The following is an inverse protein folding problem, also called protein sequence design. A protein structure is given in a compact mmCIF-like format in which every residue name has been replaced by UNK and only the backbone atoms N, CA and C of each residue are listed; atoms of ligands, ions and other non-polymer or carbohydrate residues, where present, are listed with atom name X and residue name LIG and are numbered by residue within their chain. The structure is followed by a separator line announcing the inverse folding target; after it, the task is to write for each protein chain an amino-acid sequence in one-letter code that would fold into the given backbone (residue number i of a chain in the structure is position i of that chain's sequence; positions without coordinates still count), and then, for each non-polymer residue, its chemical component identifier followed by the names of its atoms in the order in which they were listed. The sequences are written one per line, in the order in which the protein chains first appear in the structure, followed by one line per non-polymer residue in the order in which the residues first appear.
data_IF_644070828180
#
_entry.id   IF_644070828180
#
_cell.length_a   1.000
_cell.length_b   1.000
_cell.length_c   1.000
_cell.angle_alpha   90.00
_cell.angle_beta   90.00
_cell.angle_gamma   90.00
#
_symmetry.space_group_name_H-M   'P 1'
#
loop_
_entity.id
_entity.type
_entity.pdbx_description
1 polymer ?
#
# COMPACT_ATOMS: atom_id res chain seq x y z
N UNK A 1 24.77 -44.56 12.88
CA UNK A 1 24.81 -44.16 11.23
C UNK A 1 23.21 -44.63 11.67
N UNK A 2 22.78 -43.33 11.83
CA UNK A 2 21.43 -43.18 10.87
C UNK A 2 21.39 -41.97 9.96
N UNK A 3 20.82 -42.39 8.58
CA UNK A 3 20.72 -41.39 7.04
C UNK A 3 19.59 -40.38 7.90
N UNK A 4 19.57 -39.40 7.00
CA UNK A 4 18.56 -38.56 7.26
C UNK A 4 16.98 -38.29 5.91
N UNK A 5 16.13 -38.13 5.91
CA UNK A 5 14.72 -38.01 5.04
C UNK A 5 15.42 -36.92 4.72
N UNK A 6 14.37 -37.17 3.61
CA UNK A 6 14.52 -36.17 1.82
C UNK A 6 13.12 -35.23 2.39
N UNK A 7 13.86 -34.28 2.12
CA UNK A 7 12.78 -32.93 2.81
C UNK A 7 13.32 -31.20 3.38
N UNK A 8 13.95 -31.27 4.10
CA UNK A 8 14.56 -29.77 4.60
C UNK A 8 15.32 -29.26 3.40
N UNK A 9 14.97 -28.06 2.64
CA UNK A 9 15.46 -27.16 2.10
C UNK A 9 15.65 -25.75 2.98
N UNK A 10 16.09 -25.36 3.70
CA UNK A 10 16.80 -24.35 3.76
C UNK A 10 15.86 -23.25 4.31
N UNK A 11 15.41 -22.72 5.79
CA UNK A 11 14.80 -21.90 5.76
C UNK A 11 15.83 -20.58 6.58
N UNK A 12 16.85 -20.69 6.74
CA UNK A 12 17.74 -20.02 7.71
C UNK A 12 18.87 -18.76 6.57
N UNK A 13 18.71 -18.83 5.04
CA UNK A 13 18.99 -17.93 4.48
C UNK A 13 18.53 -16.49 3.74
N UNK A 14 17.03 -16.29 4.19
CA UNK A 14 16.46 -15.38 4.15
C UNK A 14 16.06 -14.36 5.11
N UNK A 15 16.50 -14.06 6.37
CA UNK A 15 16.71 -13.31 6.80
C UNK A 15 18.15 -12.09 7.07
N UNK A 16 19.19 -12.23 6.18
CA UNK A 16 20.05 -11.50 6.12
C UNK A 16 19.83 -10.40 4.62
N UNK A 17 19.02 -10.29 3.86
CA UNK A 17 18.95 -9.34 2.58
C UNK A 17 18.33 -7.96 3.09
N UNK A 18 17.87 -7.94 4.18
CA UNK A 18 17.14 -6.46 4.84
C UNK A 18 17.71 -5.48 5.40
N UNK A 19 19.34 -5.27 5.22
CA UNK A 19 20.23 -4.64 5.55
C UNK A 19 21.32 -4.31 4.51
N UNK A 20 21.56 -4.70 2.85
CA UNK A 20 21.74 -4.19 1.98
C UNK A 20 21.26 -3.46 0.81
N UNK A 21 19.50 -2.53 0.98
CA UNK A 21 19.43 -1.99 0.14
C UNK A 21 19.65 -0.78 0.04
N UNK A 22 20.79 -0.62 1.07
CA UNK A 22 21.36 0.66 1.06
C UNK A 22 22.81 0.76 0.29
N UNK A 23 23.61 -0.32 -0.15
CA UNK A 23 24.95 -0.51 -0.66
C UNK A 23 24.51 0.11 -2.06
N UNK A 24 23.49 -0.11 -2.96
CA UNK A 24 23.90 -0.13 -4.28
C UNK A 24 23.74 1.30 -4.95
N UNK A 25 23.65 2.50 -4.22
CA UNK A 25 23.54 3.71 -4.68
C UNK A 25 25.23 4.63 -4.39
N UNK A 26 26.76 4.11 -4.42
CA UNK A 26 27.80 4.41 -4.48
C UNK A 26 28.95 3.86 -5.09
N UNK A 27 28.71 3.76 -6.20
CA UNK A 27 29.77 3.19 -7.63
C UNK A 27 29.52 4.17 -8.89
N UNK A 28 29.40 5.67 -8.56
CA UNK A 28 29.91 6.39 -9.77
C UNK A 28 31.65 6.14 -9.60
N UNK A 29 31.59 5.99 -11.17
CA UNK A 29 33.24 5.46 -11.40
C UNK A 29 34.00 6.62 -11.25
N UNK A 30 35.49 6.50 -10.78
CA UNK A 30 36.56 6.81 -11.15
C UNK A 30 37.12 7.80 -12.56
N UNK A 31 36.68 9.13 -12.24
CA UNK A 31 36.85 9.61 -13.72
C UNK A 31 38.12 10.02 -13.36
N UNK A 32 39.13 9.56 -14.67
CA UNK A 32 40.53 9.81 -14.95
C UNK A 32 40.34 10.93 -15.67
N UNK A 33 40.67 12.35 -14.98
CA UNK A 33 40.62 13.31 -16.00
C UNK A 33 41.97 13.56 -16.00
N UNK A 34 42.38 14.20 -17.36
CA UNK A 34 43.35 14.51 -17.62
C UNK A 34 44.84 15.15 -17.52
N UNK A 35 45.25 15.23 -17.02
CA UNK A 35 45.95 15.88 -16.41
C UNK A 35 46.29 17.53 -16.95
N UNK A 36 45.69 18.41 -16.73
CA UNK A 36 45.32 19.26 -17.80
C UNK A 36 46.23 20.36 -16.95
N UNK A 37 47.66 21.13 -17.32
CA UNK A 37 48.35 22.55 -16.35
C UNK A 37 47.28 23.02 -15.84
N UNK A 38 46.17 23.79 -14.88
CA UNK A 38 45.85 24.53 -14.95
C UNK A 38 45.79 25.60 -13.58
N UNK A 39 47.24 26.41 -13.79
CA UNK A 39 47.53 27.49 -12.91
C UNK A 39 46.86 28.63 -13.20
N UNK A 40 45.39 28.54 -13.68
CA UNK A 40 44.75 30.42 -14.07
C UNK A 40 44.14 30.57 -13.38
N UNK A 41 43.37 29.47 -12.22
CA UNK A 41 42.18 30.10 -11.64
C UNK A 41 42.78 30.88 -10.27
N UNK A 42 43.25 30.91 -10.13
CA UNK A 42 44.29 31.57 -8.64
C UNK A 42 44.66 33.12 -8.63
N UNK A 43 44.32 33.98 -9.31
CA UNK A 43 44.88 35.16 -9.67
C UNK A 43 43.49 35.87 -9.36
N UNK A 44 42.41 35.30 -8.97
CA UNK A 44 40.71 35.92 -8.56
C UNK A 44 40.60 36.00 -7.38
N UNK A 45 40.85 35.19 -6.71
CA UNK A 45 40.70 35.30 -5.13
C UNK A 45 41.34 35.74 -4.18
N UNK A 46 41.31 37.37 -3.88
CA UNK A 46 42.25 37.46 -2.75
C UNK A 46 42.12 36.58 -1.60
N UNK A 47 43.05 36.26 -0.97
CA UNK A 47 43.38 35.36 0.12
C UNK A 47 42.41 35.92 0.98
N UNK A 48 42.20 37.19 1.45
CA UNK A 48 41.22 38.03 2.33
C UNK A 48 40.31 37.01 2.43
N UNK A 49 39.21 37.33 0.79
CA UNK A 49 38.11 36.60 0.32
C UNK A 49 37.87 35.46 0.55
N UNK A 50 38.66 34.78 0.38
CA UNK A 50 38.96 33.28 1.02
C UNK A 50 39.09 32.89 2.18
N UNK A 51 39.41 33.57 3.24
CA UNK A 51 39.11 33.72 4.82
C UNK A 51 37.97 34.03 5.03
N UNK A 52 37.06 34.90 4.66
CA UNK A 52 36.00 35.35 4.56
C UNK A 52 34.57 34.98 4.00
N UNK A 53 35.11 34.16 3.04
CA UNK A 53 34.32 32.66 2.60
C UNK A 53 34.23 31.68 3.70
N UNK A 54 35.57 31.16 4.33
CA UNK A 54 35.28 30.14 5.24
C UNK A 54 34.99 30.93 6.89
N UNK A 55 34.83 31.83 7.09
CA UNK A 55 34.52 32.26 8.58
C UNK A 55 33.20 32.47 8.41
N UNK A 56 32.76 32.73 7.50
CA UNK A 56 30.69 32.66 7.02
C UNK A 56 30.53 31.86 7.56
N UNK A 57 29.88 31.33 8.70
CA UNK A 57 28.94 30.36 9.26
C UNK A 57 27.76 29.99 8.47
N UNK A 58 27.67 29.01 8.00
CA UNK A 58 26.87 28.42 7.03
C UNK A 58 25.67 28.28 7.58
N UNK A 59 24.51 29.16 7.42
CA UNK A 59 23.22 28.81 8.00
C UNK A 59 22.73 27.91 7.45
N UNK A 60 22.46 26.58 7.41
CA UNK A 60 21.77 25.65 7.34
C UNK A 60 20.37 26.11 7.24
N UNK A 61 19.52 26.78 6.79
CA UNK A 61 17.97 26.49 6.81
C UNK A 61 17.61 25.25 6.32
N UNK A 62 17.45 24.75 7.43
CA UNK A 62 16.60 23.19 7.00
C UNK A 62 15.14 23.45 6.29
N UNK A 63 14.59 23.49 5.23
CA UNK A 63 13.64 23.76 4.93
C UNK A 63 12.59 22.32 5.46
N UNK A 64 12.33 21.86 6.62
CA UNK A 64 11.12 20.90 6.63
C UNK A 64 10.54 20.56 5.97
N UNK A 65 11.04 19.98 4.71
CA UNK A 65 9.97 19.28 3.63
C UNK A 65 8.67 18.81 4.64
N UNK A 66 7.74 19.18 4.10
CA UNK A 66 6.27 18.58 4.35
C UNK A 66 6.21 17.59 3.59
N UNK A 67 6.23 16.60 4.19
CA UNK A 67 6.21 14.71 3.93
C UNK A 67 4.41 15.40 3.68
N UNK A 68 3.78 14.65 2.77
CA UNK A 68 2.35 14.41 2.73
C UNK A 68 2.25 12.60 3.02
N UNK A 69 2.35 12.88 4.66
CA UNK A 69 1.95 11.60 5.00
C UNK A 69 0.95 11.17 4.99
N UNK A 70 0.10 9.94 4.49
CA UNK A 70 -0.66 9.56 4.74
C UNK A 70 -0.76 8.96 6.41
N UNK A 71 -1.90 9.28 7.36
CA UNK A 71 -1.80 8.83 8.34
C UNK A 71 -3.28 8.20 8.87
N UNK A 72 -2.81 7.24 9.82
CA UNK A 72 -4.13 6.53 10.52
C UNK A 72 -4.14 4.99 9.50
N UNK A 73 -5.11 3.91 10.11
CA UNK A 73 -4.98 2.65 9.48
C UNK A 73 -6.22 3.01 8.22
N UNK A 74 -5.47 1.96 7.56
CA UNK A 74 -6.15 1.55 5.73
C UNK A 74 -6.58 -0.46 5.82
N UNK A 75 -7.85 -0.25 5.48
CA UNK A 75 -7.89 -1.91 5.37
C UNK A 75 -7.66 -1.72 3.53
N UNK A 76 -6.19 -3.43 3.39
CA UNK A 76 -5.94 -2.88 2.33
C UNK A 76 -5.91 -4.57 1.79
N UNK A 77 -5.91 -4.62 0.46
CA UNK A 77 -5.42 -6.24 0.16
C UNK A 77 -3.83 -6.35 -0.53
N UNK A 78 -2.88 -6.81 0.66
CA UNK A 78 -1.49 -6.76 0.56
C UNK A 78 -0.63 -7.03 -0.83
N UNK A 79 -0.89 -7.89 -1.32
CA UNK A 79 -0.91 -8.34 -2.58
C UNK A 79 -0.95 -7.47 -3.89
N UNK A 80 -2.37 -6.95 -4.25
CA UNK A 80 -2.80 -6.25 -4.77
C UNK A 80 -1.84 -4.93 -4.49
N UNK A 81 -2.36 -4.34 -3.57
CA UNK A 81 -1.44 -2.95 -3.58
C UNK A 81 0.16 -3.01 -4.18
N UNK A 82 1.40 -3.81 -3.13
CA UNK A 82 2.62 -4.37 -3.88
C UNK A 82 2.64 -4.64 -5.32
N UNK A 83 2.13 -5.68 -6.13
CA UNK A 83 2.05 -5.64 -7.58
C UNK A 83 1.96 -4.12 -7.99
N UNK A 84 0.33 -3.30 -7.91
CA UNK A 84 0.58 -2.15 -7.99
C UNK A 84 1.57 -1.39 -8.27
N UNK A 85 2.45 -1.34 -7.23
CA UNK A 85 3.30 0.03 -6.53
C UNK A 85 4.54 -0.47 -7.68
N UNK A 86 5.25 -1.83 -7.31
CA UNK A 86 6.39 -2.24 -8.28
C UNK A 86 5.68 -2.49 -9.83
N UNK A 87 4.53 -2.38 -10.44
CA UNK A 87 4.44 -2.27 -11.33
C UNK A 87 4.41 -1.05 -12.04
N UNK A 88 3.99 -0.53 -11.64
CA UNK A 88 4.24 1.57 -11.70
C UNK A 88 5.68 1.69 -11.58
N UNK A 89 6.50 1.21 -11.01
CA UNK A 89 7.68 1.46 -10.87
C UNK A 89 8.77 1.23 -11.78
N UNK A 90 8.12 0.15 -12.42
CA UNK A 90 8.84 -0.95 -13.15
C UNK A 90 8.58 0.24 -14.87
N UNK A 91 7.33 0.13 -14.75
CA UNK A 91 6.56 0.91 -16.09
C UNK A 91 7.44 1.90 -16.34
N UNK A 92 7.23 2.84 -15.37
CA UNK A 92 7.84 4.43 -15.12
C UNK A 92 9.48 4.93 -15.45
N UNK A 93 10.37 3.67 -14.73
CA UNK A 93 11.57 3.46 -14.93
C UNK A 93 12.16 3.22 -16.20
N UNK A 94 11.47 2.80 -17.80
CA UNK A 94 11.48 2.89 -18.96
C UNK A 94 11.20 4.11 -18.98
N UNK A 95 10.48 5.35 -18.75
CA UNK A 95 10.26 6.48 -18.86
C UNK A 95 11.29 7.89 -18.78
N UNK A 96 11.84 7.41 -17.56
CA UNK A 96 11.82 8.09 -16.61
C UNK A 96 13.49 7.55 -15.66
N UNK A 97 14.61 7.90 -15.96
CA UNK A 97 15.73 7.07 -15.61
C UNK A 97 16.24 7.16 -14.27
N UNK A 98 15.23 8.54 -13.39
CA UNK A 98 16.23 9.04 -12.34
C UNK A 98 14.44 8.62 -11.25
N UNK A 99 13.61 7.42 -11.71
CA UNK A 99 12.23 6.90 -11.52
C UNK A 99 11.73 6.69 -10.39
N UNK A 100 12.21 7.17 -9.05
CA UNK A 100 11.08 7.49 -8.19
C UNK A 100 10.23 7.74 -7.72
N UNK A 101 9.36 6.65 -7.84
CA UNK A 101 7.71 7.08 -7.14
C UNK A 101 7.78 6.93 -5.60
N UNK A 102 6.81 7.70 -5.02
CA UNK A 102 6.53 7.87 -3.80
C UNK A 102 5.37 8.11 -3.00
N UNK A 103 4.66 7.78 -2.08
CA UNK A 103 3.68 7.92 -1.60
C UNK A 103 3.49 9.78 -1.68
N UNK A 104 1.98 10.10 -2.36
CA UNK A 104 1.83 11.27 -2.26
C UNK A 104 0.78 12.31 -1.35
N UNK A 105 -0.71 11.45 -2.09
CA UNK A 105 -1.56 11.48 -0.60
C UNK A 105 -2.64 10.48 -1.01
N UNK A 106 -3.28 10.13 -0.17
CA UNK A 106 -4.77 9.39 -0.13
C UNK A 106 -6.12 10.02 -1.28
N UNK A 107 -6.38 9.62 -1.36
CA UNK A 107 -8.05 10.36 -2.00
C UNK A 107 -9.04 9.43 -1.75
N UNK A 108 -10.38 10.04 -0.96
CA UNK A 108 -11.23 9.21 -0.61
C UNK A 108 -12.61 9.82 -1.80
N UNK A 109 -12.88 8.92 -2.54
CA UNK A 109 -13.92 9.19 -3.58
C UNK A 109 -15.13 8.51 -3.06
N UNK A 110 -15.25 8.51 -2.03
CA UNK A 110 -16.78 7.96 -1.61
C UNK A 110 -16.74 6.25 -1.74
N UNK A 111 -15.40 5.57 -1.51
CA UNK A 111 -15.19 4.46 -2.28
C UNK A 111 -15.45 3.13 -0.77
N UNK A 112 -16.10 3.87 0.25
CA UNK A 112 -15.96 3.08 1.44
C UNK A 112 -14.70 2.89 2.49
N UNK A 113 -14.66 1.88 2.60
CA UNK A 113 -13.18 1.50 3.10
C UNK A 113 -12.07 1.35 2.17
N UNK A 114 -12.30 1.02 0.55
CA UNK A 114 -11.06 1.35 0.04
C UNK A 114 -10.97 2.61 -0.37
N UNK A 115 -9.73 2.71 -0.52
CA UNK A 115 -8.89 4.19 -0.55
C UNK A 115 -8.22 4.23 -2.01
N UNK A 116 -8.20 5.64 -2.50
CA UNK A 116 -7.26 5.22 -3.39
C UNK A 116 -5.82 6.77 -3.84
N UNK A 117 -5.13 5.91 -4.20
CA UNK A 117 -3.70 5.95 -3.59
C UNK A 117 -3.09 6.84 -4.81
N UNK A 118 -2.82 7.99 -3.96
CA UNK A 118 -1.61 8.58 -5.30
C UNK A 118 -0.12 8.43 -4.92
N UNK A 119 0.61 7.97 -6.14
CA UNK A 119 1.79 8.11 -6.36
C UNK A 119 2.33 8.98 -6.97
N UNK A 120 3.38 9.86 -6.46
CA UNK A 120 4.17 10.68 -7.48
C UNK A 120 5.74 10.72 -7.38
N UNK A 121 6.24 10.57 -8.95
CA UNK A 121 7.84 10.57 -9.35
C UNK A 121 8.37 11.46 -8.57
N UNK A 122 10.09 11.81 -7.89
CA UNK A 122 9.79 12.51 -7.27
C UNK A 122 11.02 13.63 -8.47
N UNK A 123 11.14 12.54 -9.74
CA UNK A 123 12.33 13.47 -10.38
C UNK A 123 12.02 14.21 -11.82
N UNK A 124 10.26 14.02 -12.27
CA UNK A 124 9.23 14.47 -12.93
C UNK A 124 7.96 14.73 -12.15
N UNK A 125 8.03 14.85 -11.40
CA UNK A 125 6.57 15.22 -10.62
C UNK A 125 5.04 14.30 -11.64
N UNK A 126 5.41 13.20 -12.38
CA UNK A 126 4.41 12.48 -12.74
C UNK A 126 3.35 11.52 -11.90
N UNK A 127 2.51 11.81 -12.00
CA UNK A 127 1.15 11.33 -10.41
C UNK A 127 0.55 9.87 -11.35
N UNK A 128 0.79 9.00 -10.56
CA UNK A 128 -0.11 7.90 -11.05
C UNK A 128 -1.15 7.49 -9.52
N UNK A 129 -2.31 6.62 -9.83
CA UNK A 129 -3.15 6.56 -8.91
C UNK A 129 -3.66 4.88 -9.20
N UNK A 130 -4.04 4.24 -7.82
CA UNK A 130 -4.43 3.12 -7.84
C UNK A 130 -5.26 3.17 -6.41
N UNK A 131 -6.32 1.84 -6.02
CA UNK A 131 -7.23 1.84 -5.15
C UNK A 131 -6.11 0.57 -4.33
N UNK A 132 -6.72 0.84 -2.79
CA UNK A 132 -6.97 -0.49 -2.19
C UNK A 132 -6.61 -1.82 -2.41
N UNK A 133 -7.28 -1.93 -3.67
CA UNK A 133 -8.48 -3.55 -3.48
C UNK A 133 -8.63 -3.73 -5.30
N UNK A 134 -8.66 -4.33 -5.63
CA UNK A 134 -9.20 -4.71 -7.72
C UNK A 134 -10.57 -4.21 -7.27
N UNK A 135 -10.87 -3.19 -7.75
CA UNK A 135 -12.84 -2.53 -8.18
C UNK A 135 -13.50 -3.87 -8.59
N UNK A 136 -12.85 -4.74 -9.36
CA UNK A 136 -13.64 -5.53 -9.66
C UNK A 136 -14.46 -6.80 -8.65
N UNK A 137 -13.72 -7.29 -7.87
CA UNK A 137 -13.82 -7.97 -6.63
C UNK A 137 -14.69 -7.39 -5.47
N UNK A 138 -14.53 -5.85 -5.06
CA UNK A 138 -14.83 -5.14 -3.75
C UNK A 138 -15.27 -6.03 -2.55
N UNK A 139 -14.32 -7.24 -2.00
CA UNK A 139 -14.18 -7.86 -1.12
C UNK A 139 -13.86 -6.81 0.45
N UNK A 140 -13.58 -6.15 0.14
CA UNK A 140 -12.91 -5.72 1.55
C UNK A 140 -14.36 -4.90 2.19
N UNK A 141 -15.54 -3.75 1.57
CA UNK A 141 -16.96 -3.29 1.73
C UNK A 141 -17.80 -4.30 2.23
N UNK A 142 -17.51 -5.24 0.91
CA UNK A 142 -18.72 -6.52 1.70
C UNK A 142 -18.51 -7.56 2.64
N UNK A 143 -17.34 -7.53 2.63
CA UNK A 143 -16.67 -8.52 3.82
C UNK A 143 -16.88 -7.78 5.20
N UNK A 144 -16.80 -6.28 4.86
CA UNK A 144 -17.10 -6.06 6.33
C UNK A 144 -19.15 -5.51 6.74
N UNK A 145 -19.33 -5.30 5.42
CA UNK A 145 -21.21 -5.33 5.68
C UNK A 145 -21.49 -6.77 6.12
N UNK A 146 -21.31 -8.05 5.73
CA UNK A 146 -21.19 -9.52 5.99
C UNK A 146 -20.53 -9.89 7.45
N UNK A 147 -19.62 -9.30 7.64
CA UNK A 147 -19.24 -9.22 8.78
C UNK A 147 -20.13 -9.28 9.85
N UNK A 148 -20.29 -8.01 9.84
CA UNK A 148 -21.27 -6.97 10.72
C UNK A 148 -22.84 -7.69 10.69
N UNK A 149 -23.35 -8.31 9.72
CA UNK A 149 -24.55 -8.77 9.63
C UNK A 149 -24.83 -10.27 10.20
N UNK A 150 -23.33 -10.91 10.20
CA UNK A 150 -23.43 -12.24 10.95
C UNK A 150 -22.96 -12.18 12.57
N UNK A 151 -22.80 -11.10 12.66
CA UNK A 151 -22.81 -10.38 14.39
C UNK A 151 -23.60 -10.08 15.06
N UNK A 152 -24.99 -9.87 14.01
CA UNK A 152 -26.21 -9.40 14.68
C UNK A 152 -25.92 -7.48 14.73
N UNK A 153 -25.27 -7.32 14.12
CA UNK A 153 -24.90 -6.01 14.36
C UNK A 153 -25.49 -4.87 13.46
N UNK A 154 -25.07 -3.44 14.00
CA UNK A 154 -25.90 -2.64 12.67
C UNK A 154 -24.82 -1.97 12.34
N UNK A 155 -24.98 -0.54 11.07
CA UNK A 155 -24.03 -0.31 10.18
C UNK A 155 -23.42 1.19 11.73
N UNK A 156 -23.89 1.24 12.91
CA UNK A 156 -23.87 2.31 13.72
C UNK A 156 -22.62 1.41 14.59
N UNK A 157 -22.83 0.10 14.96
CA UNK A 157 -21.39 -0.70 16.17
C UNK A 157 -19.98 -0.56 14.86
N UNK A 158 -20.54 -0.69 13.72
CA UNK A 158 -19.45 -0.90 12.35
C UNK A 158 -18.67 0.66 12.39
N UNK A 159 -19.32 1.72 12.44
CA UNK A 159 -18.79 3.25 12.58
C UNK A 159 -18.02 3.22 13.90
N UNK A 160 -18.50 2.61 15.06
CA UNK A 160 -18.15 2.74 16.24
C UNK A 160 -16.57 2.04 16.50
N UNK A 161 -16.81 1.22 15.74
CA UNK A 161 -15.85 -0.43 16.08
C UNK A 161 -14.35 0.46 15.35
N UNK A 162 -14.44 1.08 13.89
CA UNK A 162 -13.73 1.50 12.59
C UNK A 162 -13.06 2.87 13.32
N UNK A 163 -14.14 3.70 13.97
CA UNK A 163 -13.47 5.23 14.98
C UNK A 163 -12.80 4.56 15.91
N UNK A 164 -12.35 3.64 16.76
CA UNK A 164 -11.64 2.83 17.66
C UNK A 164 -10.16 2.88 17.15
N UNK A 165 -10.27 2.14 15.94
CA UNK A 165 -9.44 1.69 15.41
C UNK A 165 -8.85 2.87 14.00
N UNK A 166 -9.09 4.01 14.57
CA UNK A 166 -8.80 4.97 13.28
C UNK A 166 -9.07 4.74 11.85
N UNK A 167 -9.95 3.71 11.67
CA UNK A 167 -10.44 3.62 10.15
C UNK A 167 -11.46 4.41 9.86
N UNK A 168 -11.03 4.95 8.15
CA UNK A 168 -12.19 5.79 8.05
C UNK A 168 -13.50 4.73 7.37
N UNK A 169 -14.51 5.28 7.45
CA UNK A 169 -15.80 4.61 7.84
C UNK A 169 -16.39 4.62 6.51
N UNK A 170 -17.11 3.56 5.86
CA UNK A 170 -18.22 3.31 4.79
C UNK A 170 -19.18 4.68 4.95
N UNK A 171 -20.04 5.13 3.63
CA UNK A 171 -21.13 6.04 3.71
C UNK A 171 -22.04 5.09 4.36
N UNK A 172 -22.96 5.53 5.07
CA UNK A 172 -24.17 4.63 5.84
C UNK A 172 -25.32 4.19 3.92
N UNK A 173 -25.15 4.93 3.16
CA UNK A 173 -25.98 4.50 1.55
C UNK A 173 -25.05 3.72 1.29
N UNK A 174 -24.16 3.78 0.88
CA UNK A 174 -23.40 2.14 0.73
C UNK A 174 -23.35 0.90 1.55
N UNK A 175 -23.08 1.34 3.30
CA UNK A 175 -23.42 -0.07 3.76
C UNK A 175 -25.32 -0.49 3.92
N UNK A 176 -26.00 0.19 3.48
CA UNK A 176 -27.50 -0.34 2.91
C UNK A 176 -27.92 -1.01 2.17
N UNK A 177 -26.93 -0.15 0.58
CA UNK A 177 -26.97 -0.84 -0.54
C UNK A 177 -25.74 -2.62 -0.32
N UNK A 178 -24.90 -2.54 0.10
CA UNK A 178 -24.51 -3.60 0.89
C UNK A 178 -25.33 -4.70 1.28
N UNK A 179 -25.87 -4.31 2.43
CA UNK A 179 -26.82 -5.35 3.13
C UNK A 179 -28.60 -5.20 2.31
N UNK A 180 -28.41 -4.81 1.75
CA UNK A 180 -29.94 -5.51 0.87
C UNK A 180 -29.27 -5.91 -0.40
N UNK A 181 -28.37 -6.58 -0.90
CA UNK A 181 -27.67 -6.90 -2.01
C UNK A 181 -27.24 -8.21 -1.10
N UNK A 182 -26.87 -8.46 -0.14
CA UNK A 182 -26.65 -9.65 0.53
C UNK A 182 -28.26 -10.53 1.37
N UNK A 183 -29.02 -9.35 1.21
CA UNK A 183 -30.44 -9.87 1.85
C UNK A 183 -31.37 -10.37 0.72
N UNK A 184 -30.89 -10.25 -0.34
CA UNK A 184 -31.46 -10.83 -1.75
C UNK A 184 -30.95 -11.82 -2.15
N UNK A 185 -29.23 -11.50 -1.82
CA UNK A 185 -28.37 -13.13 -2.25
C UNK A 185 -28.74 -14.24 -1.08
N UNK A 186 -29.40 -14.02 0.09
CA UNK A 186 -29.98 -14.97 1.37
C UNK A 186 -30.90 -15.76 1.17
N UNK A 187 -32.16 -14.50 0.48
CA UNK A 187 -33.31 -14.85 0.15
C UNK A 187 -33.43 -16.18 -0.88
N UNK A 188 -32.31 -15.93 -1.89
CA UNK A 188 -32.33 -17.12 -2.84
C UNK A 188 -31.97 -18.69 -2.84
N UNK A 189 -30.97 -18.08 -2.05
CA UNK A 189 -30.71 -19.61 -1.13
C UNK A 189 -31.82 -19.79 -0.74
N UNK A 190 -32.29 -19.31 0.61
CA UNK A 190 -33.25 -19.95 1.33
C UNK A 190 -34.55 -21.09 0.33
N UNK A 191 -34.76 -20.07 -0.74
CA UNK A 191 -36.15 -20.46 -1.13
C UNK A 191 -35.55 -21.44 -1.75
N UNK A 192 -34.39 -21.57 -2.75
CA UNK A 192 -33.98 -22.47 -3.37
C UNK A 192 -33.32 -23.52 -2.49
N UNK A 193 -32.91 -23.63 -1.74
CA UNK A 193 -33.16 -24.89 -0.53
C UNK A 193 -34.41 -25.63 -0.23
N UNK A 194 -35.66 -24.12 0.45
CA UNK A 194 -36.55 -24.83 0.72
C UNK A 194 -37.83 -25.69 -0.21
N UNK A 195 -37.25 -25.32 -1.31
CA UNK A 195 -37.79 -26.49 -2.38
C UNK A 195 -37.09 -27.74 -3.09
N UNK A 196 -36.12 -28.69 -2.05
CA UNK A 196 -35.34 -29.62 -1.89
C UNK A 196 -35.33 -30.22 -0.73
N UNK A 197 -35.73 -29.63 0.32
CA UNK A 197 -34.71 -30.44 1.41
C UNK A 197 -35.39 -30.17 3.07
N UNK A 198 -36.83 -29.90 2.62
CA UNK A 198 -37.58 -29.24 3.61
C UNK A 198 -37.23 -28.49 4.91
N UNK A 199 -37.91 -28.23 6.25
CA UNK A 199 -37.79 -27.03 7.15
C UNK A 199 -36.76 -27.12 7.97
N UNK A 200 -35.81 -27.77 7.55
CA UNK A 200 -33.97 -27.60 7.99
C UNK A 200 -33.33 -27.80 7.29
N UNK A 201 -32.93 -26.33 6.77
CA UNK A 201 -31.44 -26.13 5.71
C UNK A 201 -30.45 -26.33 6.71
N UNK A 202 -29.32 -27.36 6.67
CA UNK A 202 -28.20 -26.90 7.27
C UNK A 202 -27.62 -26.16 5.92
N UNK A 203 -26.78 -24.95 6.26
CA UNK A 203 -26.38 -24.10 5.44
C UNK A 203 -25.10 -24.80 4.64
N UNK A 204 -25.24 -25.87 3.71
CA UNK A 204 -23.74 -25.98 3.06
C UNK A 204 -23.80 -25.36 2.22
N UNK A 205 -22.68 -24.05 2.58
CA UNK A 205 -22.45 -22.88 1.65
C UNK A 205 -22.18 -23.45 0.42
N UNK A 206 -23.28 -23.30 -0.93
CA UNK A 206 -22.71 -22.86 -2.39
C UNK A 206 -21.49 -22.52 -2.01
N UNK A 207 -20.50 -23.10 -3.07
CA UNK A 207 -19.15 -23.34 -3.18
C UNK A 207 -18.82 -21.37 -3.90
N UNK A 208 -19.83 -21.00 -4.65
CA UNK A 208 -19.69 -19.60 -4.85
C UNK A 208 -20.08 -18.48 -3.55
N UNK A 209 -20.80 -18.63 -3.34
CA UNK A 209 -20.80 -17.85 -1.77
C UNK A 209 -20.22 -17.93 -0.58
N UNK A 210 -19.15 -19.58 -0.11
CA UNK A 210 -18.34 -19.54 0.36
C UNK A 210 -17.07 -19.26 -0.45
N UNK A 211 -16.64 -19.28 -1.55
CA UNK A 211 -15.58 -18.64 -2.39
C UNK A 211 -15.61 -16.54 -2.61
N UNK A 212 -17.26 -16.31 -2.07
CA UNK A 212 -16.85 -14.58 -1.91
C UNK A 212 -16.65 -14.55 -0.45
N UNK A 213 -17.18 -15.63 0.55
CA UNK A 213 -16.98 -14.89 1.73
C UNK A 213 -15.49 -15.38 2.13
N UNK A 214 -14.96 -16.57 1.79
CA UNK A 214 -13.41 -16.89 1.95
C UNK A 214 -12.47 -16.36 1.20
N UNK A 215 -12.72 -15.49 0.05
CA UNK A 215 -12.15 -14.62 -0.41
C UNK A 215 -11.38 -13.42 0.08
N UNK A 216 -12.16 -12.78 1.50
CA UNK A 216 -11.23 -12.38 2.63
C UNK A 216 -9.97 -12.92 2.62
N UNK A 217 -9.17 -13.78 2.42
CA UNK A 217 -7.89 -14.18 2.78
C UNK A 217 -7.07 -13.48 1.90
N UNK A 218 -6.52 -12.34 3.10
CA UNK A 218 -5.11 -11.97 2.34
C UNK A 218 -5.50 -10.41 2.41
N UNK A 219 -6.38 -9.76 3.38
CA UNK A 219 -6.85 -8.49 3.51
C UNK A 219 -6.15 -7.76 4.89
N UNK A 220 -5.51 -6.98 4.78
CA UNK A 220 -4.78 -6.75 5.63
C UNK A 220 -4.71 -5.14 6.54
N UNK A 221 -4.60 -4.94 7.75
CA UNK A 221 -4.21 -3.28 8.30
C UNK A 221 -2.98 -3.23 7.80
N UNK A 222 -2.73 -1.74 7.31
CA UNK A 222 -1.61 -1.24 6.76
C UNK A 222 -1.83 0.37 7.81
N UNK A 223 -1.13 0.41 8.59
CA UNK A 223 -1.08 1.81 9.09
C UNK A 223 0.06 2.64 8.63
N UNK A 224 -0.43 3.60 8.06
CA UNK A 224 0.61 4.68 7.30
C UNK A 224 1.06 6.15 8.27
N UNK A 225 2.20 5.49 9.02
CA UNK A 225 3.46 6.24 9.40
C UNK A 225 4.08 7.23 9.24
#
# INVERSE_FOLDING_TARGET
MRSPLPGESKCDDLLATWYDVEAIFFSYGEIRGPAHNDHRWSSYLNVNDLCRIMEHELEFESVKETHHTISGNRIVELGYVIDKILLIQAQHLQQCTLARVQFHKEIRRGTGLVSCIELKCCACDKVFTFTTEDAKKNVINMGVVWGTLASGSSYLHTKELLSCIDIPTMPEKMFSEYEEFLSEKFYIIYVGDSTQNGPLVCFDYDDEVYNMLTSTRGVFLWRAE
#
